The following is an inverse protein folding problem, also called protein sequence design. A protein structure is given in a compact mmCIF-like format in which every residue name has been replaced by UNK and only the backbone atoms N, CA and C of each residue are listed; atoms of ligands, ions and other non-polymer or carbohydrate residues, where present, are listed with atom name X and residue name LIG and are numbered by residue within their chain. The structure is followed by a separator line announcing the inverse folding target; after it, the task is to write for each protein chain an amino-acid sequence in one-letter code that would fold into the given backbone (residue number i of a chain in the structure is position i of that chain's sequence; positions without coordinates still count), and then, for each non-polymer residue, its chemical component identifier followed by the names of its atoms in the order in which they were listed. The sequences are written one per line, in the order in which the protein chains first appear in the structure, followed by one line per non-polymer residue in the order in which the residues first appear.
data_IF_628783350615
#
_entry.id   IF_628783350615
#
_cell.length_a   1.000
_cell.length_b   1.000
_cell.length_c   1.000
_cell.angle_alpha   90.00
_cell.angle_beta   90.00
_cell.angle_gamma   90.00
#
_symmetry.space_group_name_H-M   'P 1'
#
loop_
_entity.id
_entity.type
_entity.pdbx_description
1 polymer ?
#
# COMPACT_ATOMS: atom_id res chain seq x y z
N UNK A 1 -9.69 5.67 19.36
CA UNK A 1 -9.00 4.77 18.52
C UNK A 1 -8.85 4.99 17.19
N UNK A 2 -7.62 5.53 16.85
CA UNK A 2 -7.46 5.55 15.03
C UNK A 2 -6.60 4.42 14.43
N UNK A 3 -6.91 3.99 13.50
CA UNK A 3 -5.77 3.37 12.09
C UNK A 3 -5.29 4.12 11.63
N UNK A 4 -3.89 3.93 12.15
CA UNK A 4 -2.65 4.70 11.41
C UNK A 4 -1.49 3.97 10.36
N UNK A 5 -0.87 3.92 9.88
CA UNK A 5 0.21 3.02 8.79
C UNK A 5 0.80 3.05 9.65
N UNK A 6 1.14 1.12 9.63
CA UNK A 6 2.08 0.39 9.98
C UNK A 6 3.53 -0.02 9.33
N UNK A 7 3.42 -0.62 8.44
CA UNK A 7 4.03 -1.21 7.77
C UNK A 7 3.36 -1.14 6.01
N UNK A 8 4.49 -1.40 5.07
CA UNK A 8 3.63 -1.86 3.64
C UNK A 8 4.40 -2.47 2.98
N UNK A 9 4.12 -2.89 1.27
CA UNK A 9 4.73 -3.58 0.66
C UNK A 9 4.24 -3.13 -0.56
N UNK A 10 5.12 -2.77 -1.51
CA UNK A 10 4.77 -2.52 -3.14
C UNK A 10 5.30 -3.12 -4.11
N UNK A 11 4.27 -4.10 -4.64
CA UNK A 11 5.31 -4.99 -6.14
C UNK A 11 4.22 -4.32 -7.59
N UNK A 12 3.83 -3.00 -7.64
CA UNK A 12 3.23 -2.83 -8.87
C UNK A 12 4.72 -2.13 -9.96
N UNK A 13 4.10 -1.53 -10.73
CA UNK A 13 4.63 -0.78 -11.65
C UNK A 13 5.84 0.13 -11.38
N UNK A 14 7.20 -0.62 -11.83
CA UNK A 14 8.34 0.71 -11.19
C UNK A 14 8.34 1.80 -12.62
N UNK A 15 8.46 3.01 -12.88
CA UNK A 15 8.88 4.04 -13.75
C UNK A 15 10.12 3.58 -14.49
N UNK A 16 10.63 3.49 -13.89
CA UNK A 16 12.60 3.03 -14.45
C UNK A 16 13.14 1.90 -14.87
N UNK A 17 11.84 1.01 -14.41
CA UNK A 17 11.81 -0.47 -15.18
C UNK A 17 11.82 -0.70 -16.93
N UNK A 18 11.74 0.45 -17.39
CA UNK A 18 11.68 0.38 -19.19
C UNK A 18 13.09 -0.29 -19.74
N UNK A 19 14.13 -0.23 -18.57
CA UNK A 19 15.48 -0.08 -19.97
C UNK A 19 16.34 -1.67 -18.95
N UNK A 20 16.17 -2.39 -18.19
CA UNK A 20 16.51 -3.56 -18.21
C UNK A 20 15.71 -4.70 -17.49
N UNK A 21 15.74 -5.72 -18.80
CA UNK A 21 15.17 -7.10 -19.06
C UNK A 21 16.78 -7.51 -18.21
N UNK A 22 16.54 -8.53 -17.25
CA UNK A 22 17.38 -9.77 -16.95
C UNK A 22 16.65 -10.17 -15.73
N UNK A 23 16.98 -11.57 -15.80
CA UNK A 23 17.23 -12.47 -14.06
C UNK A 23 15.83 -12.60 -13.25
N UNK A 24 14.75 -13.48 -13.06
CA UNK A 24 13.78 -13.15 -12.37
C UNK A 24 14.48 -13.83 -10.88
N UNK A 25 15.61 -13.83 -10.85
CA UNK A 25 16.12 -14.07 -9.14
C UNK A 25 16.30 -12.67 -8.78
N UNK A 26 16.15 -11.52 -9.01
CA UNK A 26 16.56 -10.10 -8.65
C UNK A 26 15.21 -9.52 -8.98
N UNK A 27 14.21 -10.16 -9.23
CA UNK A 27 13.21 -8.99 -8.93
C UNK A 27 12.39 -8.92 -7.73
N UNK A 28 12.12 -9.70 -6.93
CA UNK A 28 11.57 -9.63 -5.52
C UNK A 28 12.66 -8.93 -4.50
N UNK A 29 14.09 -8.85 -4.76
CA UNK A 29 15.12 -8.19 -4.27
C UNK A 29 14.82 -6.66 -4.24
N UNK A 30 14.31 -6.47 -5.38
CA UNK A 30 14.56 -5.23 -6.18
C UNK A 30 13.44 -4.62 -5.81
N UNK A 31 12.13 -5.80 -6.01
CA UNK A 31 10.91 -5.14 -5.56
C UNK A 31 10.60 -4.52 -3.97
N UNK A 32 11.44 -5.63 -3.14
CA UNK A 32 12.08 -5.11 -1.81
C UNK A 32 12.57 -3.64 -1.23
N UNK A 33 13.60 -3.76 -1.96
CA UNK A 33 14.60 -2.36 -2.13
C UNK A 33 13.48 -0.90 -2.69
N UNK A 34 12.62 -1.29 -3.88
CA UNK A 34 11.97 -0.09 -4.15
C UNK A 34 10.87 0.35 -3.20
N UNK A 35 10.40 -0.83 -2.33
CA UNK A 35 9.02 -0.78 -1.06
C UNK A 35 10.23 0.10 0.00
N UNK A 36 11.08 0.01 0.42
CA UNK A 36 12.06 0.86 1.30
C UNK A 36 12.16 2.09 1.26
N UNK A 37 12.87 2.29 -0.46
CA UNK A 37 13.11 3.77 -0.97
C UNK A 37 11.73 4.16 -1.25
N UNK A 38 10.44 4.05 -0.86
CA UNK A 38 9.35 5.00 -0.81
C UNK A 38 8.89 5.06 0.53
N UNK A 39 9.01 4.39 1.29
CA UNK A 39 8.96 4.14 2.89
C UNK A 39 9.77 6.00 3.00
N UNK A 40 11.13 5.43 2.74
CA UNK A 40 12.30 6.49 3.11
C UNK A 40 11.63 8.10 2.68
N UNK A 41 11.53 7.84 0.78
CA UNK A 41 10.64 9.46 0.53
C UNK A 41 10.07 9.70 0.99
N UNK A 42 8.36 9.12 1.95
CA UNK A 42 7.13 9.79 2.81
C UNK A 42 8.16 10.11 3.83
N UNK A 43 9.24 9.55 4.64
CA UNK A 43 9.91 10.06 5.59
C UNK A 43 10.54 11.31 5.88
N UNK A 44 11.50 11.38 4.25
CA UNK A 44 11.80 12.32 4.16
C UNK A 44 10.75 13.58 3.63
N UNK A 45 9.51 13.37 3.28
CA UNK A 45 8.35 14.68 2.51
C UNK A 45 8.28 14.82 4.24
N UNK A 46 7.68 13.96 4.93
CA UNK A 46 7.31 14.71 6.32
C UNK A 46 8.35 15.37 7.45
N UNK A 47 9.45 15.55 7.37
CA UNK A 47 10.60 15.90 8.15
C UNK A 47 10.98 17.33 7.43
N UNK A 48 10.32 17.64 6.39
CA UNK A 48 10.74 18.54 5.59
C UNK A 48 12.35 18.62 5.32
N UNK A 49 12.03 19.41 3.60
CA UNK A 49 13.71 18.99 3.59
C UNK A 49 14.48 20.41 4.37
N UNK A 50 15.28 19.20 5.35
CA UNK A 50 16.39 19.90 6.03
C UNK A 50 17.45 20.19 4.62
N UNK A 51 17.36 21.26 4.73
CA UNK A 51 18.75 22.16 3.30
C UNK A 51 20.02 22.21 3.73
N UNK A 52 20.37 20.59 4.06
CA UNK A 52 21.80 20.09 4.23
C UNK A 52 21.99 19.56 2.89
N UNK A 53 23.00 19.79 2.08
CA UNK A 53 23.66 19.38 0.82
C UNK A 53 24.69 17.88 1.34
N UNK A 54 24.06 17.80 2.23
CA UNK A 54 24.76 16.55 2.74
C UNK A 54 24.26 15.41 1.72
N UNK A 55 25.47 14.79 0.81
CA UNK A 55 24.81 13.88 -0.11
C UNK A 55 23.88 13.38 0.10
N UNK A 56 22.64 13.77 -0.19
CA UNK A 56 21.16 13.21 -0.82
C UNK A 56 21.85 11.88 -2.08
N UNK A 57 22.12 10.16 -1.55
CA UNK A 57 22.53 9.85 -2.22
C UNK A 57 22.19 9.75 -3.83
N UNK A 58 22.52 10.06 -5.10
CA UNK A 58 22.57 10.44 -6.40
C UNK A 58 21.27 9.46 -6.74
N UNK A 59 20.53 8.33 -5.91
CA UNK A 59 20.12 7.28 -6.05
C UNK A 59 18.89 7.90 -5.22
N UNK A 60 18.47 8.34 -4.50
CA UNK A 60 17.81 8.59 -3.46
C UNK A 60 16.54 9.32 -4.76
N UNK A 61 15.39 8.65 -4.58
CA UNK A 61 14.10 9.27 -5.08
C UNK A 61 13.62 10.31 -4.52
N UNK A 62 12.97 11.20 -6.14
CA UNK A 62 12.18 12.15 -5.29
C UNK A 62 11.28 12.19 -6.35
N UNK A 63 9.56 12.93 -5.67
CA UNK A 63 8.51 13.00 -6.10
C UNK A 63 8.27 12.39 -7.88
N UNK A 64 8.79 13.35 -8.56
CA UNK A 64 8.77 13.34 -10.28
C UNK A 64 9.11 12.20 -11.15
N UNK A 65 10.34 11.01 -10.46
CA UNK A 65 10.25 9.67 -10.89
C UNK A 65 9.61 8.57 -10.29
N UNK A 66 8.51 8.95 -9.28
CA UNK A 66 7.52 8.35 -9.45
C UNK A 66 6.44 7.85 -10.18
N UNK A 67 5.89 6.80 -10.73
CA UNK A 67 5.02 6.07 -11.00
C UNK A 67 3.26 6.87 -10.82
N UNK A 68 2.22 6.59 -10.85
CA UNK A 68 0.74 7.27 -10.10
C UNK A 68 0.76 5.99 -8.79
N UNK A 69 0.93 5.15 -9.57
CA UNK A 69 1.12 3.30 -8.63
C UNK A 69 1.40 3.93 -6.85
N UNK A 70 3.06 4.01 -7.56
CA UNK A 70 4.22 4.45 -6.79
C UNK A 70 3.76 5.68 -5.65
N UNK A 71 3.44 6.64 -6.22
CA UNK A 71 3.06 8.11 -5.19
C UNK A 71 1.44 8.07 -4.78
N UNK A 72 0.21 6.66 -5.21
CA UNK A 72 -0.46 6.47 -4.26
C UNK A 72 0.07 5.34 -3.54
N UNK A 73 0.91 4.52 -3.33
CA UNK A 73 1.06 3.62 -2.33
C UNK A 73 1.68 4.75 -1.28
N UNK A 74 2.69 5.97 -1.88
CA UNK A 74 3.63 6.72 -0.86
C UNK A 74 2.46 7.64 -0.23
N UNK A 75 1.58 8.82 -0.78
CA UNK A 75 0.75 9.11 0.09
C UNK A 75 -0.49 8.40 0.76
N UNK A 76 -0.66 7.20 0.71
CA UNK A 76 -1.39 5.59 1.56
C UNK A 76 -0.97 5.83 2.64
N UNK A 77 0.45 6.47 3.19
CA UNK A 77 1.36 6.62 4.01
C UNK A 77 0.70 7.46 5.77
N UNK A 78 0.16 8.40 4.75
CA UNK A 78 -0.17 9.64 5.11
C UNK A 78 -1.38 9.64 5.95
N UNK A 79 -2.12 8.66 5.81
CA UNK A 79 -3.63 8.38 5.87
C UNK A 79 -4.05 8.11 7.22
N UNK A 80 -4.74 8.82 8.41
CA UNK A 80 -5.55 8.33 9.46
C UNK A 80 -6.99 7.55 8.91
N UNK A 81 -7.14 6.55 9.94
CA UNK A 81 -8.68 5.99 9.42
C UNK A 81 -9.33 6.14 10.86
N UNK A 82 -10.65 6.86 11.23
CA UNK A 82 -11.02 6.52 12.85
C UNK A 82 -12.05 5.48 12.64
N UNK A 83 -12.01 4.76 13.62
CA UNK A 83 -13.40 3.79 13.85
C UNK A 83 -14.44 3.98 12.63
N UNK A 84 -15.17 2.76 11.89
CA UNK A 84 -16.26 2.93 11.24
C UNK A 84 -15.83 4.13 10.31
N UNK A 85 -15.14 4.69 10.15
CA UNK A 85 -14.78 5.49 8.77
C UNK A 85 -13.43 4.38 7.65
N UNK A 86 -14.45 4.66 6.32
CA UNK A 86 -13.87 4.56 5.27
C UNK A 86 -13.84 2.84 5.00
N UNK A 87 -13.20 2.41 4.29
CA UNK A 87 -12.68 0.89 4.25
C UNK A 87 -12.15 0.43 5.22
N UNK A 88 -10.42 0.74 6.06
CA UNK A 88 -10.24 0.79 6.94
C UNK A 88 -10.70 0.48 8.17
N UNK A 89 -11.70 1.63 8.85
CA UNK A 89 -11.95 1.91 9.72
C UNK A 89 -13.59 0.39 9.73
N UNK A 90 -14.07 0.99 8.81
CA UNK A 90 -14.97 0.07 8.76
C UNK A 90 -15.02 -1.26 8.81
N UNK A 91 -13.52 -1.98 8.68
CA UNK A 91 -12.98 -3.64 8.39
C UNK A 91 -13.13 -3.50 9.77
N UNK A 92 -12.25 -2.76 10.43
CA UNK A 92 -11.85 -2.97 11.95
C UNK A 92 -13.21 -3.01 12.83
N UNK A 93 -13.74 -2.02 12.50
CA UNK A 93 -15.25 -1.55 13.56
C UNK A 93 -15.88 -3.23 13.06
N UNK A 94 -16.40 -3.33 12.11
CA UNK A 94 -17.30 -5.07 11.71
C UNK A 94 -16.49 -5.78 12.20
N UNK A 95 -15.20 -6.08 12.07
CA UNK A 95 -14.53 -7.29 12.23
C UNK A 95 -14.68 -8.24 11.57
N UNK A 96 -14.97 -7.50 9.72
CA UNK A 96 -15.97 -8.81 8.69
C UNK A 96 -14.24 -7.98 7.21
N UNK A 97 -13.77 -9.12 6.56
CA UNK A 97 -13.47 -8.52 5.34
C UNK A 97 -14.45 -7.70 4.55
N UNK A 98 -14.18 -6.51 4.00
CA UNK A 98 -14.59 -5.44 2.67
C UNK A 98 -13.99 -5.32 1.59
N UNK A 99 -14.43 -5.94 1.01
CA UNK A 99 -14.02 -6.03 -0.94
C UNK A 99 -14.59 -4.48 -1.52
N UNK A 100 -13.84 -4.17 -1.97
CA UNK A 100 -14.18 -2.85 -3.10
C UNK A 100 -13.95 -3.00 -4.56
N UNK A 101 -14.92 -3.16 -5.18
CA UNK A 101 -15.04 -3.49 -6.46
C UNK A 101 -14.48 -1.88 -7.58
N UNK A 102 -14.23 -1.17 -8.21
CA UNK A 102 -14.50 -0.49 -9.07
C UNK A 102 -14.06 1.18 -7.98
N UNK A 103 -13.06 0.45 -7.54
CA UNK A 103 -12.17 1.77 -6.25
C UNK A 103 -12.06 2.67 -7.22
N UNK A 104 -11.57 3.20 -8.21
CA UNK A 104 -11.29 4.46 -8.80
C UNK A 104 -12.87 5.11 -9.80
N UNK A 105 -13.56 4.78 -9.34
CA UNK A 105 -14.63 5.12 -9.61
C UNK A 105 -16.06 5.38 -7.85
N UNK A 106 -15.53 4.76 -7.25
CA UNK A 106 -16.03 5.07 -5.88
C UNK A 106 -16.41 6.71 -5.80
N UNK A 107 -17.60 6.77 -5.09
CA UNK A 107 -17.41 8.30 -4.48
C UNK A 107 -16.62 8.40 -3.12
N UNK A 108 -16.57 9.09 -3.07
CA UNK A 108 -15.22 9.97 -2.37
C UNK A 108 -15.24 9.71 -0.58
N UNK A 109 -17.07 9.68 -0.40
CA UNK A 109 -17.77 9.69 0.62
C UNK A 109 -17.48 7.86 1.30
N UNK A 110 -16.98 7.53 0.19
CA UNK A 110 -17.31 5.67 0.16
C UNK A 110 -15.32 4.98 0.54
N UNK A 111 -15.07 6.12 -0.45
CA UNK A 111 -13.35 5.71 -0.85
C UNK A 111 -12.54 7.03 -0.49
N UNK A 112 -12.27 7.55 0.52
CA UNK A 112 -11.41 8.64 0.41
C UNK A 112 -10.58 8.79 -0.70
N UNK A 113 -9.56 8.21 -0.76
CA UNK A 113 -8.76 8.12 -1.92
C UNK A 113 -8.86 7.68 -3.39
N UNK A 114 -10.57 7.70 -3.70
CA UNK A 114 -10.57 7.44 -5.16
C UNK A 114 -10.82 8.34 -5.87
N UNK A 115 -10.13 9.74 -5.83
CA UNK A 115 -9.61 10.24 -6.83
C UNK A 115 -7.82 9.99 -7.04
N UNK A 116 -7.15 9.75 -6.23
CA UNK A 116 -5.66 9.07 -5.95
C UNK A 116 -5.44 7.67 -7.26
N UNK A 117 -7.18 6.89 -6.51
CA UNK A 117 -6.77 5.60 -6.88
C UNK A 117 -7.13 5.91 -8.51
N UNK A 118 -8.07 6.59 -9.03
CA UNK A 118 -8.39 6.75 -10.67
C UNK A 118 -7.05 7.06 -11.09
N UNK A 119 -6.07 8.45 -10.36
CA UNK A 119 -5.28 8.25 -11.16
C UNK A 119 -4.16 6.97 -11.17
N UNK A 120 -3.89 6.05 -10.29
CA UNK A 120 -3.06 5.20 -10.25
C UNK A 120 -3.70 4.00 -10.68
N UNK A 121 -4.81 4.03 -11.63
CA UNK A 121 -6.15 3.08 -11.82
C UNK A 121 -6.23 1.79 -11.12
N UNK A 122 -5.91 2.21 -9.96
CA UNK A 122 -6.37 0.86 -8.28
C UNK A 122 -7.69 0.70 -8.71
N UNK A 123 -8.20 -0.26 -9.00
CA UNK A 123 -9.22 -0.85 -9.43
C UNK A 123 -10.08 -1.67 -8.18
N UNK A 124 -9.46 -2.09 -7.84
CA UNK A 124 -9.98 -3.24 -6.53
C UNK A 124 -8.94 -3.19 -5.32
N UNK A 125 -9.66 -2.61 -4.60
CA UNK A 125 -9.16 -2.96 -2.87
C UNK A 125 -9.83 -3.44 -2.04
N UNK A 126 -8.98 -4.26 -1.05
CA UNK A 126 -9.89 -5.48 0.16
C UNK A 126 -9.05 -5.14 0.76
N UNK A 127 -9.71 -4.95 2.47
CA UNK A 127 -9.50 -4.72 3.56
C UNK A 127 -10.14 -5.85 4.99
N UNK A 128 -9.51 -6.47 5.30
CA UNK A 128 -9.66 -7.63 6.37
C UNK A 128 -8.47 -7.04 7.84
N UNK A 129 -10.13 -7.36 9.06
CA UNK A 129 -9.10 -7.35 10.27
C UNK A 129 -8.22 -8.16 10.60
N UNK A 130 -6.81 -8.27 11.26
CA UNK A 130 -6.00 -8.73 11.85
C UNK A 130 -5.12 -8.44 12.72
N UNK A 131 -4.51 -8.88 13.57
CA UNK A 131 -4.20 -8.70 14.90
C UNK A 131 -3.87 -6.88 15.46
N UNK A 132 -5.72 -6.74 15.56
CA UNK A 132 -5.59 -6.02 16.20
C UNK A 132 -5.59 -4.87 15.27
N UNK A 133 -5.48 -4.70 14.11
CA UNK A 133 -5.63 -3.45 13.18
C UNK A 133 -6.41 -4.31 11.74
N UNK A 134 -6.02 -4.12 10.35
CA UNK A 134 -6.44 -4.30 9.13
C UNK A 134 -4.89 -4.24 8.05
N UNK A 135 -5.42 -5.17 7.14
CA UNK A 135 -4.54 -5.51 6.58
C UNK A 135 -5.27 -4.70 5.31
N UNK A 136 -4.93 -3.84 4.12
CA UNK A 136 -4.94 -3.85 3.25
C UNK A 136 -4.74 -4.02 1.53
N UNK A 137 -5.23 -4.64 0.68
CA UNK A 137 -4.31 -5.09 -0.44
C UNK A 137 -5.13 -4.32 -1.85
N UNK A 138 -4.32 -3.54 -2.35
CA UNK A 138 -4.71 -2.81 -3.49
C UNK A 138 -4.44 -3.33 -4.75
N UNK A 139 -5.04 -3.59 -5.86
CA UNK A 139 -4.55 -3.35 -7.47
C UNK A 139 -5.02 -2.87 -8.78
N UNK A 140 -4.33 -2.71 -9.47
CA UNK A 140 -4.87 -1.87 -10.98
C UNK A 140 -5.84 -2.58 -11.52
N UNK A 141 -5.88 -4.38 -11.28
CA UNK A 141 -6.70 -5.21 -12.24
C UNK A 141 -8.20 -5.05 -11.14
N UNK A 142 -9.32 -5.16 -11.83
CA UNK A 142 -11.39 -5.40 -11.23
C UNK A 142 -11.04 -7.07 -11.20
N UNK A 143 -10.36 -7.34 -9.93
CA UNK A 143 -10.85 -8.73 -9.42
C UNK A 143 -12.09 -9.16 -8.51
N UNK A 144 -12.42 -9.71 -9.15
CA UNK A 144 -13.73 -10.21 -8.29
C UNK A 144 -13.85 -11.04 -6.81
N UNK A 145 -14.88 -10.42 -5.93
CA UNK A 145 -14.77 -10.81 -4.60
C UNK A 145 -14.42 -12.76 -4.31
N UNK A 146 -13.61 -12.56 -3.56
CA UNK A 146 -13.03 -14.30 -3.29
C UNK A 146 -12.19 -14.05 -1.96
N UNK A 147 -13.13 -14.45 -0.92
CA UNK A 147 -12.88 -15.08 0.22
C UNK A 147 -11.59 -16.12 0.10
N UNK A 148 -11.66 -16.81 -0.70
CA UNK A 148 -10.70 -17.89 -0.15
C UNK A 148 -9.55 -17.57 -0.32
N UNK A 149 -8.75 -16.23 -1.22
CA UNK A 149 -7.66 -15.25 -1.09
C UNK A 149 -7.33 -15.32 0.42
N UNK A 150 -8.11 -14.21 0.61
CA UNK A 150 -8.51 -13.55 2.15
C UNK A 150 -7.91 -15.08 3.42
N UNK A 151 -8.83 -15.82 2.97
CA UNK A 151 -8.60 -16.77 3.90
C UNK A 151 -6.89 -17.64 3.76
N UNK A 152 -6.39 -17.74 2.39
CA UNK A 152 -5.36 -17.78 1.85
C UNK A 152 -4.24 -16.83 2.85
N UNK A 153 -4.31 -15.76 2.75
CA UNK A 153 -3.28 -14.60 3.15
C UNK A 153 -3.29 -14.66 4.23
N UNK A 154 -4.15 -15.11 5.12
CA UNK A 154 -4.20 -15.34 6.93
C UNK A 154 -3.82 -16.14 6.74
N UNK A 155 -3.90 -17.65 6.54
CA UNK A 155 -3.41 -18.68 7.44
C UNK A 155 -1.57 -18.82 6.40
N UNK A 156 -1.58 -18.03 5.69
CA UNK A 156 0.13 -19.10 4.73
C UNK A 156 0.92 -17.22 5.16
N UNK A 157 0.59 -16.46 5.45
CA UNK A 157 1.50 -14.94 5.31
C UNK A 157 1.72 -14.44 7.06
N UNK A 158 0.40 -14.55 7.66
CA UNK A 158 -0.06 -13.71 8.36
C UNK A 158 -0.44 -14.08 9.65
N UNK A 159 -0.06 -15.76 9.89
CA UNK A 159 -0.22 -16.54 11.03
C UNK A 159 1.20 -16.07 11.72
N UNK A 160 1.00 -15.65 13.01
CA UNK A 160 2.01 -15.41 13.89
C UNK A 160 3.44 -16.73 14.04
N UNK A 161 4.54 -16.80 14.60
CA UNK A 161 5.06 -18.08 15.24
C UNK A 161 4.01 -18.69 16.10
N UNK A 162 3.90 -19.84 15.54
CA UNK A 162 2.87 -20.46 16.54
C UNK A 162 3.35 -19.81 18.36
N UNK A 163 2.83 -19.22 18.81
CA UNK A 163 3.31 -19.54 20.49
C UNK A 163 3.42 -20.41 21.06
N UNK A 164 4.43 -21.45 20.89
CA UNK A 164 4.69 -22.48 21.64
C UNK A 164 4.52 -22.69 23.02
N UNK A 165 3.32 -22.96 23.27
CA UNK A 165 3.01 -22.85 25.10
C UNK A 165 4.03 -23.90 25.96
#
# INVERSE_FOLDING_TARGET
VVLRWYDGYYNGDIKTRKTVQSVESNADQLVFQRSDQLKELYVSLCNGETNHPAKRPTAALVPEDLSNAEWFFVICMSFEFEINQELPGRTFAKNEPIWLCNAHLAATKVFFRSLLAKVADIQTVVCFPHLGGVVELGTTKLVEEDMNLVHHVKSNFLRGPSATL
#
